data_IF_609246002438
#
_entry.id   IF_609246002438
#
_cell.length_a   1.000
_cell.length_b   1.000
_cell.length_c   1.000
_cell.angle_alpha   90.00
_cell.angle_beta   90.00
_cell.angle_gamma   90.00
#
_symmetry.space_group_name_H-M   'P 1'
#
loop_
_entity.id
_entity.type
_entity.pdbx_description
1 polymer ?
#
# COMPACT_ATOMS: atom_id res chain seq x y z
N UNK A 1 55.07 -10.55 2.86
CA UNK A 1 55.61 -9.29 3.12
C UNK A 1 54.41 -8.32 2.30
N UNK A 2 54.17 -7.56 3.55
CA UNK A 2 52.37 -6.96 3.37
C UNK A 2 53.59 -5.62 2.89
N UNK A 3 52.99 -5.19 1.53
CA UNK A 3 53.40 -3.83 1.16
C UNK A 3 52.63 -2.60 2.00
N UNK A 4 53.25 -1.89 2.64
CA UNK A 4 52.82 -0.71 3.55
C UNK A 4 52.35 0.10 2.44
N UNK A 5 51.30 0.18 1.93
CA UNK A 5 50.69 1.43 1.07
C UNK A 5 51.37 2.57 1.64
N UNK A 6 51.45 3.74 0.70
CA UNK A 6 52.25 5.11 1.28
C UNK A 6 50.97 5.67 1.48
N UNK A 7 50.81 6.73 2.12
CA UNK A 7 50.21 7.72 2.71
C UNK A 7 48.92 8.20 1.52
N UNK A 8 49.92 8.95 0.66
CA UNK A 8 48.80 9.04 -0.56
C UNK A 8 48.01 8.16 -1.51
N UNK A 9 48.76 6.59 -1.70
CA UNK A 9 47.50 5.87 -1.96
C UNK A 9 46.55 5.39 -0.99
N UNK A 10 46.84 5.43 0.44
CA UNK A 10 45.50 5.35 1.35
C UNK A 10 44.71 6.43 1.35
N UNK A 11 45.14 7.67 1.15
CA UNK A 11 44.25 8.76 0.83
C UNK A 11 43.29 8.75 -0.58
N UNK A 12 43.72 8.38 -1.28
CA UNK A 12 43.31 8.06 -3.00
C UNK A 12 42.38 7.00 -2.75
N UNK A 13 42.66 5.74 -2.03
CA UNK A 13 41.56 4.79 -2.01
C UNK A 13 40.63 5.16 -1.17
N UNK A 14 40.95 5.90 0.20
CA UNK A 14 39.44 6.03 0.48
C UNK A 14 38.86 7.34 0.04
N UNK A 15 39.43 8.18 -0.55
CA UNK A 15 38.55 8.68 -1.74
C UNK A 15 37.62 8.30 -2.40
N UNK A 16 38.25 7.52 -3.36
CA UNK A 16 37.64 6.19 -4.00
C UNK A 16 36.44 5.65 -3.34
N UNK A 17 36.84 5.12 -2.04
CA UNK A 17 36.01 4.16 -1.90
C UNK A 17 34.90 5.17 -0.97
N UNK A 18 35.24 6.43 -0.92
CA UNK A 18 33.77 7.44 -0.27
C UNK A 18 32.97 7.90 -1.94
N UNK A 19 33.35 8.12 -2.80
CA UNK A 19 33.16 8.54 -4.12
C UNK A 19 32.17 8.06 -5.00
N UNK A 20 32.56 6.46 -5.25
CA UNK A 20 32.27 5.57 -5.74
C UNK A 20 30.38 5.42 -4.97
N UNK A 21 30.65 5.59 -3.65
CA UNK A 21 29.35 5.94 -2.69
C UNK A 21 27.97 7.44 -3.51
N UNK A 22 28.91 8.22 -4.22
CA UNK A 22 28.35 9.01 -4.33
C UNK A 22 27.41 9.47 -5.63
N UNK A 23 26.43 10.32 -6.02
CA UNK A 23 25.81 10.60 -7.54
C UNK A 23 27.15 11.10 -8.23
N UNK A 24 27.24 10.93 -9.16
CA UNK A 24 28.23 11.92 -10.42
C UNK A 24 28.69 12.98 -10.60
N UNK A 25 27.36 13.87 -9.97
CA UNK A 25 27.13 15.41 -10.27
C UNK A 25 27.71 16.36 -8.51
N UNK A 26 27.86 15.34 -7.78
CA UNK A 26 28.36 15.48 -6.68
C UNK A 26 30.07 15.47 -6.24
N UNK A 27 31.01 14.15 -7.35
CA UNK A 27 31.59 13.63 -6.87
C UNK A 27 33.00 14.59 -6.50
N UNK A 28 32.82 15.64 -8.11
CA UNK A 28 34.05 16.46 -8.01
C UNK A 28 34.36 17.74 -6.48
N UNK A 29 32.87 18.05 -6.06
CA UNK A 29 32.88 18.74 -5.28
C UNK A 29 33.18 18.41 -4.02
N UNK A 30 32.63 16.86 -3.46
CA UNK A 30 32.67 16.06 -2.06
C UNK A 30 34.15 15.85 -2.63
N UNK A 31 35.02 15.24 -3.62
CA UNK A 31 36.34 14.46 -3.83
C UNK A 31 36.93 16.38 -2.97
N UNK A 32 37.21 17.28 -3.52
CA UNK A 32 37.86 18.38 -3.39
C UNK A 32 37.66 19.08 -1.81
N UNK A 33 36.57 18.70 -1.37
CA UNK A 33 36.22 19.48 0.28
C UNK A 33 36.77 18.49 0.73
N UNK A 34 36.76 16.65 1.00
CA UNK A 34 37.19 15.56 1.82
C UNK A 34 38.80 15.50 1.46
N UNK A 35 39.35 15.91 -0.08
CA UNK A 35 40.53 15.86 -0.13
C UNK A 35 41.43 17.13 0.90
N UNK A 36 40.58 18.13 0.57
CA UNK A 36 41.56 19.38 1.41
C UNK A 36 41.41 19.12 3.22
N UNK A 37 40.19 18.74 3.50
CA UNK A 37 40.10 18.26 4.92
C UNK A 37 40.93 17.37 5.44
N UNK A 38 40.90 15.82 4.67
CA UNK A 38 42.31 15.20 5.08
C UNK A 38 43.59 15.71 5.11
N UNK A 39 44.25 16.75 3.87
CA UNK A 39 45.21 17.22 3.74
C UNK A 39 45.72 18.28 4.80
N UNK A 40 44.64 19.01 5.50
CA UNK A 40 44.42 19.98 6.29
C UNK A 40 44.74 19.44 8.24
N UNK A 41 43.94 18.19 7.98
CA UNK A 41 44.08 17.26 9.41
C UNK A 41 45.71 16.19 9.69
N UNK A 42 46.10 15.85 8.29
CA UNK A 42 47.31 15.04 8.57
C UNK A 42 48.32 15.83 8.47
N UNK A 43 48.18 17.35 8.56
CA UNK A 43 49.55 18.33 8.78
C UNK A 43 49.94 18.36 10.14
N UNK A 44 49.08 17.59 11.10
CA UNK A 44 49.45 17.30 12.52
C UNK A 44 49.13 16.46 13.30
N UNK A 45 49.16 15.17 12.03
CA UNK A 45 48.75 13.69 12.52
C UNK A 45 48.98 12.89 11.11
N UNK A 46 49.63 11.85 12.26
CA UNK A 46 49.30 10.42 10.90
C UNK A 46 48.25 10.17 10.01
N UNK A 47 48.62 10.26 8.98
CA UNK A 47 47.01 9.77 7.91
C UNK A 47 46.20 8.80 8.28
N UNK A 48 46.41 7.69 8.85
CA UNK A 48 46.29 6.96 9.29
C UNK A 48 45.30 6.85 10.54
N UNK A 49 45.77 7.59 11.28
CA UNK A 49 44.98 8.30 12.33
C UNK A 49 43.47 9.04 12.02
N UNK A 50 44.35 9.93 11.45
CA UNK A 50 42.75 10.52 10.73
C UNK A 50 41.99 9.61 10.05
N UNK A 51 42.52 8.87 8.81
CA UNK A 51 41.24 7.91 8.24
C UNK A 51 40.74 7.48 9.06
N UNK A 52 41.01 6.74 10.11
CA UNK A 52 40.57 6.01 11.40
C UNK A 52 40.00 6.98 11.92
N UNK A 53 40.24 8.18 12.43
CA UNK A 53 39.14 9.26 12.81
C UNK A 53 37.99 9.41 12.04
N UNK A 54 37.83 9.64 10.91
CA UNK A 54 37.15 9.71 9.76
C UNK A 54 35.97 8.77 9.37
N UNK A 55 36.33 7.35 10.20
CA UNK A 55 35.06 6.07 10.25
C UNK A 55 35.81 5.63 9.06
N UNK A 56 34.78 4.82 8.90
CA UNK A 56 34.21 3.71 7.14
C UNK A 56 34.23 4.61 6.36
N UNK A 57 34.47 4.45 5.44
CA UNK A 57 34.25 5.11 3.52
C UNK A 57 32.69 5.24 3.86
N UNK A 58 32.21 3.93 3.98
CA UNK A 58 30.76 4.06 3.48
C UNK A 58 29.81 4.91 4.41
N UNK A 59 29.99 4.70 5.69
CA UNK A 59 29.76 5.73 6.46
C UNK A 59 30.06 7.28 6.44
N UNK A 60 30.64 7.75 6.06
CA UNK A 60 31.04 9.09 5.47
C UNK A 60 30.29 9.23 4.09
N UNK A 61 30.29 8.13 3.26
CA UNK A 61 29.34 8.99 2.03
C UNK A 61 28.07 8.81 2.07
N UNK A 62 27.28 8.16 3.26
CA UNK A 62 25.88 8.16 3.60
C UNK A 62 25.58 9.61 4.44
N UNK A 63 26.54 10.27 5.17
CA UNK A 63 26.75 12.10 5.42
C UNK A 63 26.52 13.21 4.00
N UNK A 64 27.26 12.60 3.23
CA UNK A 64 27.63 13.18 2.39
C UNK A 64 26.87 13.34 1.06
N UNK A 65 25.74 11.93 0.88
CA UNK A 65 25.12 11.43 0.24
C UNK A 65 23.54 12.38 -0.13
N UNK A 66 23.18 12.74 1.19
CA UNK A 66 21.98 13.59 1.16
C UNK A 66 20.38 12.90 1.61
N UNK A 67 20.74 12.13 0.35
CA UNK A 67 19.65 10.96 0.16
C UNK A 67 19.74 9.63 0.50
N UNK A 68 18.51 9.06 1.31
CA UNK A 68 18.77 7.80 1.73
C UNK A 68 18.20 6.72 0.92
N UNK A 69 19.40 5.49 1.35
CA UNK A 69 19.15 3.72 0.63
C UNK A 69 18.29 3.32 1.02
N UNK A 70 16.96 4.06 1.95
CA UNK A 70 15.58 3.51 2.29
C UNK A 70 14.76 3.16 1.32
N UNK A 71 13.85 2.27 1.16
CA UNK A 71 12.33 1.79 0.58
C UNK A 71 11.50 3.17 0.89
N UNK A 72 11.45 2.76 2.30
CA UNK A 72 10.76 3.08 3.52
C UNK A 72 11.50 4.16 4.15
N UNK A 73 11.62 5.08 4.78
CA UNK A 73 12.50 5.64 5.64
C UNK A 73 11.72 5.96 7.36
N UNK A 74 12.83 5.65 8.16
CA UNK A 74 11.92 5.58 9.66
C UNK A 74 11.56 6.79 10.21
N UNK A 75 10.94 7.40 9.41
CA UNK A 75 9.89 8.24 9.32
C UNK A 75 8.33 7.86 9.46
N UNK A 76 8.42 7.05 8.57
CA UNK A 76 7.17 6.53 8.12
C UNK A 76 7.48 5.27 8.19
N UNK A 77 8.45 4.44 8.70
CA UNK A 77 8.25 2.96 9.02
C UNK A 77 7.35 2.41 10.20
N UNK A 78 7.27 3.11 11.18
CA UNK A 78 6.35 3.10 12.53
C UNK A 78 5.13 2.56 11.73
N UNK A 79 4.62 3.73 10.99
CA UNK A 79 2.98 3.74 10.57
C UNK A 79 2.92 3.04 9.44
N UNK A 80 3.94 2.86 8.61
CA UNK A 80 4.01 1.17 7.97
C UNK A 80 3.68 -0.05 8.60
N UNK A 81 4.42 -0.65 9.37
CA UNK A 81 3.83 -2.12 10.75
C UNK A 81 2.83 -1.47 11.17
N UNK A 82 2.09 -0.48 11.38
CA UNK A 82 0.51 0.22 12.18
C UNK A 82 -0.12 -0.27 10.98
N UNK A 83 0.14 -0.14 9.46
CA UNK A 83 -0.83 -0.14 8.55
C UNK A 83 -0.98 -1.77 7.81
N UNK A 84 0.13 -2.26 7.63
CA UNK A 84 0.46 -3.47 7.12
C UNK A 84 -0.03 -4.63 7.93
N UNK A 85 -0.01 -4.43 9.08
CA UNK A 85 -0.27 -6.10 10.02
C UNK A 85 -1.41 -6.06 9.84
N UNK A 86 -2.52 -5.25 10.23
CA UNK A 86 -3.95 -5.55 10.11
C UNK A 86 -4.63 -5.36 9.03
N UNK A 87 -3.81 -4.71 7.85
CA UNK A 87 -4.63 -5.09 6.13
C UNK A 87 -4.13 -6.55 5.94
N UNK A 88 -2.97 -6.70 6.22
CA UNK A 88 -2.97 -7.97 5.54
C UNK A 88 -3.03 -8.95 6.73
N UNK A 89 -3.72 -9.58 7.70
CA UNK A 89 -4.54 -9.82 8.74
C UNK A 89 -6.08 -10.12 8.24
N UNK A 90 -6.45 -9.04 7.68
CA UNK A 90 -8.01 -8.79 7.27
C UNK A 90 -8.02 -9.28 6.18
N UNK A 91 -6.98 -9.13 5.26
CA UNK A 91 -7.49 -9.28 3.86
C UNK A 91 -7.19 -10.98 3.88
N UNK A 92 -6.23 -11.94 4.82
CA UNK A 92 -5.87 -13.18 4.60
C UNK A 92 -7.21 -13.98 5.12
N UNK A 93 -7.90 -13.24 6.16
CA UNK A 93 -8.84 -13.80 6.87
C UNK A 93 -10.18 -13.74 6.75
N UNK A 94 -10.32 -12.54 5.81
CA UNK A 94 -11.53 -12.47 4.90
C UNK A 94 -11.36 -13.26 3.61
N UNK A 95 -10.44 -13.36 3.08
CA UNK A 95 -10.07 -14.51 1.62
C UNK A 95 -9.88 -16.07 2.47
N UNK A 96 -9.01 -16.22 3.37
CA UNK A 96 -9.24 -17.89 3.97
C UNK A 96 -10.62 -17.98 4.46
N UNK A 97 -11.58 -17.27 5.04
CA UNK A 97 -12.76 -16.99 5.57
C UNK A 97 -14.00 -17.33 4.24
N UNK A 98 -13.56 -16.93 2.97
CA UNK A 98 -14.36 -17.68 2.34
C UNK A 98 -14.17 -18.64 1.58
N UNK A 99 -13.34 -18.96 1.05
CA UNK A 99 -12.83 -20.01 0.65
C UNK A 99 -13.51 -21.77 1.78
N UNK A 100 -13.33 -21.26 2.95
CA UNK A 100 -13.70 -21.86 4.28
C UNK A 100 -15.03 -22.15 4.12
N UNK A 101 -15.86 -21.09 4.22
CA UNK A 101 -17.62 -21.04 4.19
C UNK A 101 -17.79 -21.18 2.56
N UNK A 102 -17.11 -21.16 1.73
CA UNK A 102 -17.38 -21.92 0.30
C UNK A 102 -17.62 -23.21 0.35
N UNK A 103 -16.62 -24.07 0.92
CA UNK A 103 -16.11 -25.53 0.95
C UNK A 103 -17.25 -26.21 2.05
N UNK A 104 -17.66 -25.37 2.71
CA UNK A 104 -18.67 -25.56 4.22
C UNK A 104 -20.09 -25.96 3.41
N UNK A 105 -19.99 -24.60 2.47
CA UNK A 105 -21.47 -25.03 2.09
C UNK A 105 -21.95 -26.03 0.44
N UNK A 106 -20.72 -26.42 0.18
CA UNK A 106 -20.46 -27.35 -0.41
C UNK A 106 -21.01 -29.45 0.05
N UNK A 107 -20.50 -29.07 1.13
CA UNK A 107 -20.51 -29.85 2.11
C UNK A 107 -22.02 -30.29 3.01
N UNK A 108 -22.67 -29.24 2.77
CA UNK A 108 -24.30 -29.38 3.48
C UNK A 108 -25.26 -29.25 1.87
N UNK A 109 -24.64 -29.89 0.85
CA UNK A 109 -25.16 -30.23 -0.44
C UNK A 109 -25.93 -31.41 -0.15
N UNK A 110 -27.13 -31.64 -1.37
CA UNK A 110 -27.88 -33.01 -1.39
C UNK A 110 -27.06 -34.05 -1.72
N UNK A 111 -26.00 -33.69 -3.08
CA UNK A 111 -25.24 -34.15 -3.51
C UNK A 111 -23.78 -34.14 -3.07
N UNK A 112 -23.43 -33.85 -1.81
CA UNK A 112 -22.57 -33.83 -1.53
C UNK A 112 -21.03 -35.17 -1.77
N UNK A 113 -20.00 -34.69 -2.15
CA UNK A 113 -18.93 -35.83 -2.46
C UNK A 113 -18.66 -36.17 -0.87
N UNK A 114 -17.53 -36.53 -0.57
CA UNK A 114 -16.73 -36.62 0.59
C UNK A 114 -15.63 -35.49 0.58
N UNK A 115 -15.82 -34.59 1.78
CA UNK A 115 -14.95 -33.66 1.49
C UNK A 115 -13.82 -34.02 2.17
N UNK A 116 -13.04 -33.81 1.23
CA UNK A 116 -11.42 -33.95 1.55
C UNK A 116 -10.92 -32.77 2.85
N UNK A 117 -11.18 -32.81 3.93
CA UNK A 117 -10.52 -32.05 4.76
C UNK A 117 -9.36 -31.48 4.72
N UNK A 118 -8.71 -32.18 4.48
CA UNK A 118 -6.91 -31.54 4.20
C UNK A 118 -7.17 -30.52 3.06
N UNK A 119 -7.86 -30.94 1.99
CA UNK A 119 -7.58 -30.07 0.58
C UNK A 119 -8.24 -28.35 0.83
N UNK A 120 -9.74 -28.49 1.74
CA UNK A 120 -10.28 -27.58 1.91
C UNK A 120 -9.09 -26.35 3.11
N UNK A 121 -8.73 -27.34 4.06
CA UNK A 121 -7.92 -25.87 4.84
C UNK A 121 -7.09 -25.67 4.00
N UNK A 122 -5.99 -26.30 2.86
CA UNK A 122 -5.05 -26.18 2.08
C UNK A 122 -5.43 -24.93 1.22
N UNK A 123 -6.35 -25.21 1.09
CA UNK A 123 -7.17 -24.28 -0.61
C UNK A 123 -7.39 -22.85 0.45
N UNK A 124 -8.11 -22.95 1.33
CA UNK A 124 -8.05 -21.76 2.40
C UNK A 124 -6.67 -20.93 2.98
N UNK A 125 -5.86 -21.69 3.33
CA UNK A 125 -4.53 -20.92 3.60
C UNK A 125 -3.63 -20.44 2.58
N UNK A 126 -3.97 -21.32 1.43
CA UNK A 126 -3.06 -20.73 0.43
C UNK A 126 -3.80 -19.38 -0.38
N UNK A 127 -5.22 -19.59 -0.01
CA UNK A 127 -6.14 -18.46 -0.51
C UNK A 127 -5.75 -17.15 0.58
N UNK A 128 -5.57 -17.12 1.56
CA UNK A 128 -5.30 -16.25 2.98
C UNK A 128 -3.82 -15.85 2.42
N UNK A 129 -2.63 -16.57 2.40
CA UNK A 129 -1.98 -16.19 2.00
C UNK A 129 -1.42 -15.49 0.98
N UNK A 130 -2.09 -16.18 0.09
CA UNK A 130 -1.83 -15.66 -1.64
C UNK A 130 -2.33 -13.68 -1.42
N UNK A 131 -3.59 -13.57 -0.42
CA UNK A 131 -4.30 -12.52 0.10
C UNK A 131 -3.42 -11.85 0.92
N UNK A 132 -2.94 -12.16 1.72
CA UNK A 132 -2.14 -11.68 2.56
C UNK A 132 -0.43 -10.68 1.78
N UNK A 133 -0.07 -11.63 1.01
CA UNK A 133 1.47 -11.49 -0.02
C UNK A 133 0.71 -10.33 -0.74
N UNK A 134 -0.68 -9.98 -1.65
CA UNK A 134 -0.81 -9.02 -2.39
C UNK A 134 -0.91 -7.78 -1.53
N UNK A 135 -1.86 -8.23 -0.55
CA UNK A 135 -2.22 -6.45 0.24
C UNK A 135 -0.77 -6.16 0.95
N UNK A 136 0.45 -7.03 1.66
CA UNK A 136 1.49 -6.36 1.87
C UNK A 136 2.06 -6.29 0.87
N UNK A 137 2.58 -6.54 -0.61
CA UNK A 137 2.63 -5.87 -1.52
C UNK A 137 2.26 -4.72 -2.06
N UNK A 138 0.96 -4.25 -1.94
CA UNK A 138 0.59 -2.90 -2.14
C UNK A 138 0.60 -2.20 -1.45
N UNK A 139 0.71 -2.28 0.02
CA UNK A 139 0.49 -1.61 0.92
C UNK A 139 2.00 -1.41 1.29
N UNK A 140 3.37 -1.62 0.51
CA UNK A 140 4.68 -1.37 0.24
C UNK A 140 5.00 -0.34 -0.89
N UNK A 141 4.16 -0.83 -1.87
CA UNK A 141 4.54 0.21 -2.93
C UNK A 141 3.34 0.85 -2.47
N UNK A 142 2.51 1.46 -1.94
CA UNK A 142 2.09 3.06 -1.51
C UNK A 142 3.02 3.37 -0.45
N UNK A 143 3.71 2.86 0.68
CA UNK A 143 4.59 3.50 1.41
C UNK A 143 5.90 3.89 0.37
N UNK A 144 5.94 3.02 -0.22
CA UNK A 144 7.45 3.48 -1.08
C UNK A 144 7.37 4.69 -1.55
N UNK A 145 5.89 4.87 -2.31
CA UNK A 145 5.36 6.18 -3.29
C UNK A 145 5.42 7.56 -2.60
N UNK A 146 4.85 7.23 -1.16
CA UNK A 146 4.59 8.23 -0.20
C UNK A 146 5.67 8.58 0.18
N UNK A 147 7.31 7.81 0.04
CA UNK A 147 7.92 8.30 0.67
C UNK A 147 9.04 8.92 -0.70
N UNK A 148 9.07 8.61 -1.47
CA UNK A 148 9.54 9.21 -2.38
C UNK A 148 8.27 10.99 -3.11
N UNK A 149 7.31 10.82 -2.55
CA UNK A 149 6.52 12.03 -3.35
C UNK A 149 6.25 13.09 -2.09
N UNK A 150 6.55 12.09 -1.49
CA UNK A 150 6.53 13.30 0.16
C UNK A 150 8.04 14.36 -0.44
N UNK A 151 7.48 15.76 -0.27
CA UNK A 151 8.52 16.95 -0.39
C UNK A 151 10.04 16.05 0.73
N UNK A 152 11.06 16.22 0.01
CA UNK A 152 12.41 16.35 0.13
C UNK A 152 13.08 17.28 0.93
N UNK A 153 12.12 17.88 2.29
CA UNK A 153 11.40 19.19 2.70
C UNK A 153 11.97 19.13 4.27
N UNK A 154 12.23 18.54 4.75
CA UNK A 154 13.35 18.61 5.96
C UNK A 154 14.33 18.20 5.99
N UNK A 155 15.46 18.73 5.27
CA UNK A 155 17.00 18.42 6.37
C UNK A 155 16.51 18.65 7.40
N UNK A 156 16.95 17.55 8.21
CA UNK A 156 17.38 17.14 9.73
C UNK A 156 18.59 18.08 9.99
N UNK A 157 18.22 19.93 9.50
CA UNK A 157 18.74 20.76 9.87
C UNK A 157 18.47 21.06 11.30
N UNK A 158 19.49 21.55 12.31
CA UNK A 158 18.98 21.64 13.68
C UNK A 158 17.98 21.75 14.36
N UNK A 159 16.90 20.70 15.01
CA UNK A 159 15.72 20.59 15.34
C UNK A 159 15.55 21.85 16.71
N UNK A 160 15.14 22.82 16.62
CA UNK A 160 14.34 23.87 17.08
C UNK A 160 13.91 23.80 18.06
N UNK A 161 13.18 23.86 19.64
CA UNK A 161 12.51 23.44 20.09
C UNK A 161 11.23 24.45 19.99
N UNK A 162 11.10 25.44 19.10
CA UNK A 162 10.49 26.31 18.62
C UNK A 162 9.88 25.63 17.30
N UNK A 163 10.02 24.47 17.01
CA UNK A 163 9.51 24.05 15.57
C UNK A 163 8.69 22.85 16.43
N UNK A 164 7.95 22.90 17.49
CA UNK A 164 7.42 21.86 18.32
C UNK A 164 5.62 22.16 17.54
N UNK A 165 5.03 20.91 16.53
CA UNK A 165 4.07 21.19 16.11
C UNK A 165 3.09 21.69 17.48
N UNK A 166 1.75 22.38 17.06
CA UNK A 166 0.74 23.09 17.53
C UNK A 166 0.15 21.78 18.38
N UNK A 167 -0.13 22.11 19.16
CA UNK A 167 -1.11 21.02 20.15
C UNK A 167 -2.36 20.64 19.08
N UNK A 168 -2.75 19.30 18.64
CA UNK A 168 -3.59 18.90 17.41
C UNK A 168 -4.80 19.68 18.13
N UNK A 169 -5.39 20.73 17.31
CA UNK A 169 -6.36 20.65 17.48
C UNK A 169 -8.03 20.38 16.82
N UNK A 170 -7.87 18.83 17.12
CA UNK A 170 -8.93 18.10 16.61
C UNK A 170 -9.34 17.69 15.27
N UNK A 171 -8.97 18.59 14.23
CA UNK A 171 -9.19 18.81 13.17
C UNK A 171 -8.19 17.60 12.03
N UNK A 172 -7.25 17.63 12.76
CA UNK A 172 -6.23 16.42 12.26
C UNK A 172 -6.25 15.00 11.26
N UNK A 173 -5.96 14.40 10.41
CA UNK A 173 -6.24 13.12 10.13
C UNK A 173 -5.12 12.82 10.13
N UNK A 174 -5.16 11.59 11.37
CA UNK A 174 -3.79 10.85 11.90
C UNK A 174 -3.40 10.27 9.90
N UNK A 175 -2.16 10.40 10.18
CA UNK A 175 -1.16 9.40 8.67
C UNK A 175 -2.02 7.96 8.78
N UNK A 176 -1.74 7.51 9.58
CA UNK A 176 -2.32 6.06 9.47
C UNK A 176 -3.59 5.77 9.13
N UNK A 177 -4.86 6.24 9.47
CA UNK A 177 -6.05 6.72 9.26
C UNK A 177 -5.82 6.89 7.59
N UNK A 178 -5.15 7.92 7.05
CA UNK A 178 -5.47 8.54 5.35
C UNK A 178 -4.63 7.62 4.79
N UNK A 179 -3.73 6.78 5.61
CA UNK A 179 -2.19 5.88 4.15
C UNK A 179 -3.81 4.44 4.47
N UNK A 180 -4.42 4.23 5.40
CA UNK A 180 -5.16 2.85 5.49
C UNK A 180 -6.15 3.23 4.64
N UNK A 181 -6.72 4.45 4.24
CA UNK A 181 -8.12 4.90 3.46
C UNK A 181 -7.35 4.62 1.77
N UNK A 182 -6.28 5.02 2.00
CA UNK A 182 -5.61 5.02 0.43
C UNK A 182 -5.15 3.37 -0.33
N UNK A 183 -4.58 3.16 0.69
CA UNK A 183 -4.30 1.55 0.70
C UNK A 183 -5.60 0.43 0.15
N UNK A 184 -6.39 0.76 0.90
CA UNK A 184 -8.08 0.34 0.97
C UNK A 184 -8.54 0.58 -0.82
N UNK A 185 -8.41 1.86 -0.92
CA UNK A 185 -9.18 2.13 -2.20
C UNK A 185 -7.84 2.04 -3.56
N UNK A 186 -6.60 2.00 -3.46
CA UNK A 186 -5.96 1.32 -4.12
C UNK A 186 -6.28 -0.43 -4.23
N UNK A 187 -6.49 -1.13 -3.53
CA UNK A 187 -6.68 -2.69 -3.38
C UNK A 187 -7.81 -2.92 -4.31
N UNK A 188 -9.19 -2.51 -3.65
CA UNK A 188 -10.26 -2.13 -4.33
C UNK A 188 -9.94 -1.62 -6.09
N UNK A 189 -9.39 -0.60 -5.89
CA UNK A 189 -9.42 -0.26 -7.82
C UNK A 189 -8.65 -1.19 -8.59
N UNK A 190 -7.24 -2.23 -7.90
CA UNK A 190 -6.60 -3.23 -8.55
C UNK A 190 -7.60 -4.49 -9.17
N UNK A 191 -8.49 -4.52 -7.50
CA UNK A 191 -8.98 -5.76 -7.71
C UNK A 191 -10.18 -6.01 -8.91
N UNK A 192 -10.88 -4.97 -8.82
CA UNK A 192 -11.87 -4.44 -9.63
C UNK A 192 -10.99 -4.17 -11.65
N UNK A 193 -9.68 -3.65 -11.43
CA UNK A 193 -9.32 -3.54 -12.77
C UNK A 193 -9.01 -5.21 -13.39
N UNK A 194 -9.12 -6.04 -12.67
CA UNK A 194 -8.29 -7.70 -12.65
C UNK A 194 -9.65 -8.12 -13.12
N UNK A 195 -10.92 -7.94 -13.33
CA UNK A 195 -12.35 -7.82 -13.74
C UNK A 195 -12.33 -6.83 -15.30
N UNK A 196 -11.41 -6.45 -15.27
CA UNK A 196 -11.48 -6.20 -16.77
C UNK A 196 -10.71 -6.90 -17.87
N UNK A 197 -11.08 -7.45 -19.47
CA UNK A 197 -10.64 -8.04 -20.06
C UNK A 197 -9.12 -7.67 -20.38
N UNK A 198 -8.89 -6.38 -20.44
CA UNK A 198 -7.49 -5.77 -20.87
C UNK A 198 -6.54 -5.40 -19.92
N UNK A 199 -7.20 -5.68 -18.80
CA UNK A 199 -6.00 -5.41 -17.88
C UNK A 199 -5.64 -7.29 -16.27
N UNK A 200 -6.86 -7.63 -16.97
CA UNK A 200 -6.34 -9.02 -16.62
C UNK A 200 -5.42 -9.69 -16.51
N UNK A 201 -4.98 -9.96 -15.13
CA UNK A 201 -3.51 -10.83 -15.41
C UNK A 201 -3.97 -12.24 -16.09
N UNK A 202 -3.00 -12.84 -16.43
CA UNK A 202 -3.07 -14.25 -17.56
C UNK A 202 -3.22 -15.47 -16.68
N UNK A 203 -3.36 -15.45 -15.06
CA UNK A 203 -3.84 -16.53 -14.60
C UNK A 203 -5.18 -16.35 -14.17
N UNK A 204 -6.22 -15.31 -14.17
CA UNK A 204 -7.42 -14.89 -13.96
C UNK A 204 -8.44 -15.66 -15.78
N UNK A 205 -7.28 -16.09 -16.73
CA UNK A 205 -7.62 -16.39 -17.71
C UNK A 205 -9.31 -17.36 -17.68
N UNK A 206 -9.42 -18.23 -17.27
CA UNK A 206 -10.57 -19.06 -17.36
C UNK A 206 -11.90 -18.34 -16.53
N UNK A 207 -11.57 -17.34 -15.78
CA UNK A 207 -12.63 -16.94 -14.92
C UNK A 207 -13.81 -15.90 -15.75
N UNK A 208 -12.67 -14.80 -15.90
CA UNK A 208 -13.31 -14.02 -16.85
C UNK A 208 -14.03 -13.96 -18.01
N UNK A 209 -13.96 -15.35 -18.94
CA UNK A 209 -14.75 -15.53 -20.08
C UNK A 209 -15.81 -15.98 -19.74
N UNK A 210 -16.27 -16.45 -18.52
CA UNK A 210 -17.80 -17.16 -17.91
C UNK A 210 -18.30 -15.36 -17.44
N UNK A 211 -17.60 -14.09 -17.10
CA UNK A 211 -19.06 -12.96 -16.99
C UNK A 211 -19.24 -12.48 -18.05
N UNK A 212 -20.64 -11.84 -17.66
CA UNK A 212 -21.35 -11.63 -18.89
C UNK A 212 -20.87 -10.56 -19.48
N UNK A 213 -20.44 -10.17 -20.79
CA UNK A 213 -20.22 -9.08 -21.36
C UNK A 213 -20.74 -7.62 -21.10
N UNK A 214 -22.27 -7.70 -21.11
CA UNK A 214 -22.98 -6.43 -20.46
C UNK A 214 -22.24 -6.17 -19.17
N UNK A 215 -22.09 -7.17 -18.31
CA UNK A 215 -21.79 -6.93 -16.71
C UNK A 215 -20.22 -5.61 -16.72
N UNK A 216 -19.20 -6.29 -17.77
CA UNK A 216 -17.87 -6.23 -17.92
C UNK A 216 -17.86 -4.65 -19.11
N UNK A 217 -18.72 -4.42 -19.63
CA UNK A 217 -18.56 -3.33 -20.43
C UNK A 217 -18.68 -1.79 -19.69
N UNK A 218 -19.90 -2.11 -19.31
CA UNK A 218 -20.23 -0.98 -18.63
C UNK A 218 -19.97 -0.67 -17.01
N UNK A 219 -20.36 -2.17 -16.15
CA UNK A 219 -20.69 -1.83 -14.72
C UNK A 219 -18.82 -1.60 -14.58
N UNK A 220 -18.02 -2.62 -15.07
CA UNK A 220 -16.32 -2.41 -14.42
C UNK A 220 -15.79 -1.61 -14.60
N UNK A 221 -15.81 -0.89 -15.67
CA UNK A 221 -15.52 0.68 -15.94
C UNK A 221 -15.98 1.73 -14.88
N UNK A 222 -17.23 1.72 -14.29
CA UNK A 222 -18.11 2.59 -13.46
C UNK A 222 -17.35 2.09 -12.28
N UNK A 223 -17.18 0.79 -11.80
CA UNK A 223 -16.35 0.56 -10.44
C UNK A 223 -14.68 1.36 -10.19
N UNK A 224 -14.40 0.99 -11.57
CA UNK A 224 -12.97 1.91 -11.18
C UNK A 224 -12.56 3.41 -11.59
N UNK A 225 -13.98 4.00 -11.85
CA UNK A 225 -14.10 5.20 -11.80
C UNK A 225 -14.46 5.73 -9.94
N UNK A 226 -15.09 4.96 -9.74
CA UNK A 226 -15.15 4.58 -8.34
C UNK A 226 -13.91 4.94 -7.45
N UNK A 227 -13.53 3.45 -7.52
CA UNK A 227 -12.45 3.07 -6.92
C UNK A 227 -11.03 4.18 -7.43
N UNK A 228 -11.44 4.82 -8.17
CA UNK A 228 -10.07 6.02 -8.47
C UNK A 228 -10.44 7.32 -7.81
N UNK A 229 -11.40 7.41 -7.74
CA UNK A 229 -12.67 8.49 -6.71
C UNK A 229 -11.80 8.42 -5.24
N UNK A 230 -12.40 6.92 -5.16
CA UNK A 230 -11.37 6.85 -3.62
C UNK A 230 -9.64 7.27 -3.38
N UNK A 231 -9.05 6.69 -4.66
CA UNK A 231 -8.06 7.02 -4.39
C UNK A 231 -7.63 8.45 -4.32
N UNK A 232 -8.20 9.67 -5.19
CA UNK A 232 -8.33 10.74 -5.03
C UNK A 232 -8.41 11.14 -3.45
N UNK A 233 -9.78 10.72 -3.51
CA UNK A 233 -10.48 11.49 -2.05
C UNK A 233 -9.04 10.95 -0.52
N UNK A 234 -8.45 9.88 -0.96
CA UNK A 234 -7.56 9.34 -0.10
C UNK A 234 -6.30 10.18 -0.18
N UNK A 235 -5.88 10.55 -1.25
CA UNK A 235 -4.41 11.35 -1.52
C UNK A 235 -4.78 12.78 -1.32
N UNK A 236 -5.95 13.18 -0.91
CA UNK A 236 -6.07 15.10 -1.06
C UNK A 236 -6.13 14.84 0.79
N UNK A 237 -7.21 13.83 1.28
CA UNK A 237 -7.10 13.54 2.92
C UNK A 237 -5.53 13.54 3.39
N UNK A 238 -4.68 13.27 2.77
CA UNK A 238 -3.00 12.64 3.04
C UNK A 238 -2.08 13.63 2.93
N UNK A 239 -2.49 14.57 1.75
CA UNK A 239 -1.97 15.60 2.15
C UNK A 239 -2.48 17.13 2.23
N UNK A 240 -3.70 17.48 2.31
CA UNK A 240 -4.63 18.32 3.49
C UNK A 240 -4.35 17.77 4.84
N UNK A 241 -4.49 16.85 5.52
CA UNK A 241 -4.25 16.26 6.90
C UNK A 241 -5.47 16.93 7.88
N UNK A 242 -6.38 17.60 7.03
CA UNK A 242 -7.75 18.25 8.09
C UNK A 242 -9.03 17.87 7.28
N UNK A 243 -10.23 17.91 7.91
CA UNK A 243 -11.01 17.79 8.32
C UNK A 243 -11.82 18.87 7.52
N UNK A 244 -11.41 19.20 6.19
CA UNK A 244 -12.03 20.46 5.22
C UNK A 244 -13.13 20.17 4.98
N UNK A 245 -13.72 21.02 4.91
CA UNK A 245 -14.99 21.15 3.65
C UNK A 245 -15.09 20.25 2.34
N UNK A 246 -13.69 20.41 1.53
CA UNK A 246 -13.45 19.94 0.19
C UNK A 246 -13.31 18.60 1.03
N UNK A 247 -11.98 17.71 1.39
CA UNK A 247 -12.16 16.76 2.05
C UNK A 247 -13.01 15.75 2.44
N UNK A 248 -14.22 16.44 3.46
CA UNK A 248 -15.69 15.79 4.07
C UNK A 248 -16.47 15.45 2.37
N UNK A 249 -16.67 16.35 1.39
CA UNK A 249 -17.64 16.77 0.68
C UNK A 249 -16.82 15.36 -0.48
N UNK A 250 -15.36 15.27 -0.41
CA UNK A 250 -15.05 14.52 -1.49
C UNK A 250 -15.16 13.06 -0.92
N UNK A 251 -15.02 12.81 0.38
CA UNK A 251 -15.14 11.68 0.97
C UNK A 251 -16.37 11.12 0.79
N UNK A 252 -17.24 12.11 0.87
CA UNK A 252 -19.26 11.74 1.00
C UNK A 252 -19.49 11.41 -0.43
N UNK A 253 -19.42 12.39 -1.21
CA UNK A 253 -19.42 12.03 -2.75
C UNK A 253 -18.78 10.58 -3.27
N UNK A 254 -17.51 10.53 -3.05
CA UNK A 254 -17.13 8.95 -3.45
C UNK A 254 -17.80 7.59 -2.84
N UNK A 255 -18.30 8.38 -1.66
CA UNK A 255 -18.91 6.77 -0.64
C UNK A 255 -20.54 6.73 -1.13
N UNK A 256 -20.44 8.00 -1.57
CA UNK A 256 -22.75 7.57 -2.06
C UNK A 256 -22.13 7.29 -3.81
N UNK A 257 -21.46 7.67 -4.74
CA UNK A 257 -21.21 6.90 -6.08
C UNK A 257 -21.02 5.24 -5.85
N UNK A 258 -20.22 4.99 -4.77
CA UNK A 258 -19.70 3.57 -4.60
C UNK A 258 -21.34 2.66 -4.23
N UNK A 259 -22.15 3.81 -3.25
CA UNK A 259 -23.13 2.87 -3.22
C UNK A 259 -23.97 2.75 -4.30
N UNK A 260 -23.94 3.75 -5.20
CA UNK A 260 -24.92 3.92 -6.15
C UNK A 260 -24.25 2.66 -7.19
N UNK A 261 -23.04 2.57 -7.09
CA UNK A 261 -22.77 1.73 -8.37
C UNK A 261 -22.85 0.34 -7.71
N UNK A 262 -22.69 0.06 -6.52
CA UNK A 262 -22.94 -1.14 -5.83
C UNK A 262 -24.23 -1.70 -5.88
N UNK A 263 -25.32 -0.70 -5.38
CA UNK A 263 -26.55 -1.01 -5.56
C UNK A 263 -26.79 -1.73 -7.08
N UNK A 264 -26.66 -0.52 -8.66
CA UNK A 264 -26.60 -0.83 -9.59
C UNK A 264 -25.98 -2.24 -10.21
N UNK A 265 -25.06 -2.77 -9.46
CA UNK A 265 -24.33 -4.03 -9.93
C UNK A 265 -25.49 -5.24 -9.22
N UNK A 266 -25.44 -4.78 -8.11
CA UNK A 266 -26.59 -6.21 -7.93
C UNK A 266 -28.51 -5.83 -8.02
N UNK A 267 -28.24 -4.77 -8.87
CA UNK A 267 -29.72 -4.86 -9.62
C UNK A 267 -29.60 -5.35 -11.05
N UNK A 268 -28.53 -5.32 -11.52
CA UNK A 268 -27.97 -5.93 -12.70
C UNK A 268 -27.88 -7.08 -12.98
N UNK A 269 -27.50 -7.67 -11.85
CA UNK A 269 -28.03 -9.59 -11.52
C UNK A 269 -28.40 -9.42 -10.24
N UNK A 270 -29.20 -10.43 -10.07
CA UNK A 270 -29.48 -10.98 -8.86
C UNK A 270 -29.12 -12.28 -8.57
N UNK A 271 -27.88 -11.94 -7.84
CA UNK A 271 -26.89 -12.15 -7.45
C UNK A 271 -27.24 -13.23 -6.29
N UNK A 272 -28.51 -13.26 -5.76
CA UNK A 272 -29.24 -13.38 -4.41
C UNK A 272 -30.41 -13.81 -4.52
N UNK A 273 -31.34 -14.45 -6.40
CA UNK A 273 -32.19 -14.90 -6.45
C UNK A 273 -32.02 -16.30 -6.31
N UNK A 274 -33.50 -16.66 -6.08
CA UNK A 274 -33.74 -18.68 -5.88
C UNK A 274 -33.34 -19.42 -6.60
N UNK A 275 -33.38 -18.92 -8.06
CA UNK A 275 -32.52 -19.46 -9.46
C UNK A 275 -31.38 -19.44 -9.58
N UNK A 276 -30.71 -18.15 -9.32
CA UNK A 276 -29.03 -18.13 -9.53
C UNK A 276 -28.50 -18.94 -8.13
N UNK A 277 -29.25 -19.01 -6.53
CA UNK A 277 -28.82 -20.01 -5.78
C UNK A 277 -28.97 -21.45 -6.25
N UNK A 278 -29.59 -21.61 -6.91
CA UNK A 278 -30.19 -23.14 -7.43
C UNK A 278 -29.24 -23.71 -8.68
N UNK A 279 -28.92 -22.67 -9.67
CA UNK A 279 -27.67 -22.71 -10.62
C UNK A 279 -26.48 -22.85 -10.07
N UNK A 280 -26.49 -22.07 -8.94
CA UNK A 280 -25.01 -22.60 -8.21
C UNK A 280 -24.99 -23.70 -7.75
N UNK A 281 -25.87 -24.38 -7.03
CA UNK A 281 -26.18 -25.40 -6.25
C UNK A 281 -25.84 -26.73 -7.35
N UNK A 282 -26.46 -27.01 -8.76
CA UNK A 282 -26.12 -27.55 -9.74
C UNK A 282 -24.99 -27.67 -10.24
N UNK A 283 -24.00 -26.74 -9.97
CA UNK A 283 -22.77 -26.52 -10.93
C UNK A 283 -21.80 -26.42 -10.24
N UNK A 284 -21.79 -26.23 -8.93
CA UNK A 284 -20.61 -26.05 -8.06
C UNK A 284 -19.88 -27.57 -7.55
N UNK A 285 -19.10 -27.91 -8.61
CA UNK A 285 -17.96 -28.38 -8.46
C UNK A 285 -16.26 -28.44 -9.05
N UNK A 286 -16.49 -27.24 -9.96
CA UNK A 286 -15.44 -26.68 -10.54
C UNK A 286 -15.74 -25.78 -11.50
N UNK A 287 -16.45 -24.88 -10.75
CA UNK A 287 -16.97 -23.47 -11.89
C UNK A 287 -16.60 -22.29 -10.99
N UNK A 288 -15.21 -22.02 -11.57
CA UNK A 288 -14.13 -20.80 -11.06
C UNK A 288 -15.28 -19.74 -11.07
N UNK A 289 -16.25 -19.49 -12.03
CA UNK A 289 -17.41 -18.45 -12.86
C UNK A 289 -17.99 -18.42 -11.48
N UNK A 290 -18.84 -19.19 -11.19
CA UNK A 290 -19.55 -19.24 -9.51
C UNK A 290 -19.45 -18.92 -8.88
N UNK A 291 -18.12 -18.66 -8.72
CA UNK A 291 -17.11 -18.61 -7.58
C UNK A 291 -17.10 -17.18 -7.21
N UNK A 292 -16.58 -16.78 -8.44
CA UNK A 292 -16.55 -15.21 -8.89
C UNK A 292 -17.31 -14.53 -8.70
N UNK A 293 -18.82 -14.77 -9.15
CA UNK A 293 -19.87 -14.11 -9.24
C UNK A 293 -20.66 -13.77 -7.96
N UNK A 294 -20.29 -15.09 -7.27
CA UNK A 294 -20.64 -14.83 -5.25
C UNK A 294 -19.66 -13.68 -4.45
N UNK A 295 -18.34 -13.67 -5.25
CA UNK A 295 -17.65 -13.08 -4.36
C UNK A 295 -17.68 -11.18 -4.99
N UNK A 296 -18.04 -11.33 -6.05
CA UNK A 296 -18.43 -9.77 -6.62
C UNK A 296 -20.05 -9.49 -5.87
N UNK A 297 -20.59 -10.18 -5.65
CA UNK A 297 -22.03 -9.75 -5.36
C UNK A 297 -21.88 -9.44 -3.55
N UNK A 298 -20.63 -10.16 -2.82
CA UNK A 298 -21.05 -10.14 -1.26
C UNK A 298 -19.82 -8.72 -1.13
N UNK A 299 -18.54 -8.84 -2.31
CA UNK A 299 -18.03 -7.38 -2.08
C UNK A 299 -18.77 -6.15 -2.19
N UNK A 300 -19.32 -6.09 -2.99
CA UNK A 300 -20.70 -4.93 -3.28
C UNK A 300 -21.30 -4.60 -1.69
N UNK A 301 -21.73 -5.53 -1.32
CA UNK A 301 -22.52 -5.48 0.09
C UNK A 301 -21.83 -4.98 1.18
N UNK A 302 -20.56 -5.32 1.53
CA UNK A 302 -19.06 -4.93 2.21
C UNK A 302 -19.18 -3.52 2.00
N UNK A 303 -19.33 -3.38 0.43
CA UNK A 303 -18.85 -1.82 0.30
C UNK A 303 -19.66 -0.81 0.51
N UNK A 304 -21.30 -1.26 0.26
CA UNK A 304 -22.12 -0.50 0.41
C UNK A 304 -22.07 -0.13 2.21
N UNK A 305 -22.51 -1.45 2.99
CA UNK A 305 -21.91 -0.87 4.30
C UNK A 305 -20.97 -0.04 4.82
N UNK A 306 -19.83 -0.33 4.49
CA UNK A 306 -18.37 0.31 4.44
C UNK A 306 -18.47 1.93 4.05
N UNK A 307 -18.80 2.05 3.05
CA UNK A 307 -19.39 3.28 2.46
C UNK A 307 -20.64 3.95 3.52
N UNK A 308 -21.51 3.42 3.93
CA UNK A 308 -22.43 4.26 4.79
C UNK A 308 -21.53 4.44 5.68
N UNK A 309 -20.89 3.64 6.66
CA UNK A 309 -19.84 3.78 7.92
C UNK A 309 -18.92 5.26 7.35
N UNK A 310 -18.81 5.09 6.19
CA UNK A 310 -17.72 6.49 6.06
C UNK A 310 -18.50 7.15 5.98
N UNK A 311 -19.17 7.66 5.22
CA UNK A 311 -20.17 8.53 5.03
C UNK A 311 -20.82 9.19 6.88
N UNK A 312 -20.89 8.37 7.98
CA UNK A 312 -21.66 8.77 8.81
C UNK A 312 -20.49 9.34 9.82
N UNK A 313 -18.87 8.81 9.68
CA UNK A 313 -17.70 9.02 10.07
C UNK A 313 -17.25 10.17 9.58
N UNK A 314 -17.08 10.95 8.35
CA UNK A 314 -16.98 11.99 7.90
C UNK A 314 -17.71 13.08 8.09
N UNK A 315 -19.16 12.93 8.39
CA UNK A 315 -19.94 13.60 8.47
C UNK A 315 -19.74 14.05 10.46
N UNK A 316 -19.72 13.01 11.24
CA UNK A 316 -19.15 13.02 12.50
C UNK A 316 -17.97 13.85 12.50
N UNK A 317 -16.45 13.36 12.38
CA UNK A 317 -16.03 13.82 12.22
C UNK A 317 -16.08 15.53 11.75
N UNK A 318 -16.82 16.00 10.51
CA UNK A 318 -16.66 17.36 10.46
C UNK A 318 -17.36 18.09 11.56
N UNK A 319 -18.83 17.37 11.82
CA UNK A 319 -19.51 18.04 12.78
C UNK A 319 -18.93 18.49 14.26
N UNK A 320 -18.08 17.28 14.90
CA UNK A 320 -17.93 17.46 15.92
C UNK A 320 -16.50 18.20 16.00
N UNK A 321 -15.82 18.82 14.43
CA UNK A 321 -14.69 19.81 15.11
C UNK A 321 -15.41 21.25 14.65
N UNK A 322 -16.50 21.33 14.56
CA UNK A 322 -17.25 23.05 14.38
C UNK A 322 -17.74 23.55 15.58
N UNK A 323 -17.71 22.46 16.94
CA UNK A 323 -18.03 22.85 18.25
C UNK A 323 -16.77 22.67 19.00
N UNK A 324 -15.31 22.42 18.88
CA UNK A 324 -14.82 22.84 19.51
C UNK A 324 -13.80 24.23 18.96
#
# INVERSE_FOLDING_TARGET
>A
MSTRLTDGELVDRYLHAVLVHLPRSRRDDVAAELRRRIDDAAADRDVREVLAGLGSPEDLARTYRGAPRHLIGPRLYDTYLRVLWPVVGVVAAVLGGLTLLGALTEATAPAAAPLDTADVVWDAIDAALTGGVYAAFWVTVVFAVLERTAPAGTDLGRWDPDDLPAVPHGREIPVGEAVAELVFAVVVLIGVASLSPSLAPSFFGAGYEALDPSFTDRLVPAMMAVAALWVVSASVALVVRSWTTVVTALSVVSDLLAVAVATAVLVHRPYFSPQFLSDLRERTGSDLTAQLNLAVGIVCIVVIVASAVGVVTAVRKHLAHRRA
#
